data_IF_021580610195
#
_entry.id   IF_021580610195
#
_cell.length_a   1.000
_cell.length_b   1.000
_cell.length_c   1.000
_cell.angle_alpha   90.00
_cell.angle_beta   90.00
_cell.angle_gamma   90.00
#
_symmetry.space_group_name_H-M   'P 1'
#
loop_
_entity.id
_entity.type
_entity.pdbx_description
1 polymer ?
#
# COMPACT_ATOMS: atom_id res chain seq x y z
N UNK A 1 15.09 -7.89 -23.66
CA UNK A 1 16.23 -8.48 -22.10
C UNK A 1 15.58 -7.54 -21.59
N UNK A 2 13.95 -7.33 -20.40
CA UNK A 2 13.47 -6.81 -19.23
C UNK A 2 14.61 -7.49 -17.90
N UNK A 3 14.90 -5.85 -17.27
CA UNK A 3 15.32 -6.14 -16.15
C UNK A 3 14.43 -5.97 -15.04
N UNK A 4 14.30 -7.69 -14.92
CA UNK A 4 13.37 -8.02 -13.68
C UNK A 4 13.89 -7.46 -12.98
N UNK A 5 13.58 -6.73 -12.18
CA UNK A 5 14.29 -5.53 -10.96
C UNK A 5 14.17 -7.23 -9.24
N UNK A 6 14.87 -7.27 -9.38
CA UNK A 6 15.35 -8.60 -8.39
C UNK A 6 13.96 -8.88 -6.82
N UNK A 7 12.81 -7.73 -7.20
CA UNK A 7 11.93 -7.60 -5.76
C UNK A 7 10.75 -7.89 -6.35
N UNK A 8 10.34 -8.51 -7.50
CA UNK A 8 9.45 -9.00 -7.86
C UNK A 8 8.31 -8.06 -8.39
N UNK A 9 8.31 -6.94 -8.09
CA UNK A 9 7.07 -5.85 -8.19
C UNK A 9 7.81 -4.89 -9.19
N UNK A 10 6.81 -5.12 -10.38
CA UNK A 10 6.64 -4.23 -11.73
C UNK A 10 5.01 -3.16 -11.47
N UNK A 11 5.14 -2.18 -12.80
CA UNK A 11 4.41 -1.57 -12.81
C UNK A 11 3.41 -2.88 -13.33
N UNK A 12 3.30 -3.79 -14.20
CA UNK A 12 2.01 -4.92 -14.25
C UNK A 12 1.87 -5.34 -13.35
N UNK A 13 2.33 -5.96 -12.53
CA UNK A 13 1.89 -6.37 -11.16
C UNK A 13 0.75 -5.39 -10.13
N UNK A 14 1.29 -4.18 -10.32
CA UNK A 14 1.12 -3.20 -9.38
C UNK A 14 -0.33 -2.71 -10.68
N UNK A 15 -0.43 -2.83 -11.54
CA UNK A 15 -1.48 -2.49 -12.14
C UNK A 15 -2.53 -3.91 -12.35
N UNK A 16 -2.78 -4.89 -12.23
CA UNK A 16 -3.37 -6.48 -11.73
C UNK A 16 -4.31 -6.09 -10.37
N UNK A 17 -3.41 -4.75 -9.27
CA UNK A 17 -4.41 -4.97 -8.32
C UNK A 17 -5.36 -4.34 -8.20
N UNK A 18 -6.52 -4.63 -7.16
CA UNK A 18 -7.78 -3.89 -6.67
C UNK A 18 -7.43 -2.60 -7.12
N UNK A 19 -8.57 -1.27 -7.16
CA UNK A 19 -8.58 -0.19 -7.27
C UNK A 19 -8.09 0.26 -5.55
N UNK A 20 -8.57 -0.16 -4.38
CA UNK A 20 -8.49 -0.08 -3.02
C UNK A 20 -6.83 -0.45 -2.94
N UNK A 21 -6.34 -1.84 -3.49
CA UNK A 21 -4.85 -2.22 -3.07
C UNK A 21 -3.80 -0.84 -3.58
N UNK A 22 -4.16 -0.49 -4.83
CA UNK A 22 -3.61 0.67 -5.94
C UNK A 22 -3.47 1.64 -5.18
N UNK A 23 -4.43 2.26 -4.40
CA UNK A 23 -5.06 4.41 -3.76
C UNK A 23 -4.08 3.75 -2.24
N UNK A 24 -4.03 2.11 -1.33
CA UNK A 24 -3.43 2.08 -0.43
C UNK A 24 -1.89 2.05 -0.45
N UNK A 25 -1.50 1.44 -1.52
CA UNK A 25 0.35 1.87 -1.95
C UNK A 25 0.83 3.12 -2.30
N UNK A 26 -0.41 3.65 -3.23
CA UNK A 26 -0.44 5.27 -3.43
C UNK A 26 -0.06 6.21 -2.34
N UNK A 27 -0.53 5.51 -1.47
CA UNK A 27 -0.80 6.82 -0.30
C UNK A 27 0.32 6.42 0.85
N UNK A 28 0.67 5.03 0.76
CA UNK A 28 1.90 4.86 1.53
C UNK A 28 3.20 5.39 0.68
N UNK A 29 3.04 5.25 -0.40
CA UNK A 29 4.27 5.99 -1.14
C UNK A 29 4.20 7.33 -0.95
N UNK A 30 3.32 8.09 -1.25
CA UNK A 30 3.11 9.50 -1.61
C UNK A 30 3.59 10.18 0.08
N UNK A 31 3.03 9.71 1.36
CA UNK A 31 3.52 9.85 2.42
C UNK A 31 4.91 9.15 3.11
N UNK A 32 5.47 8.08 2.05
CA UNK A 32 6.84 7.77 2.73
C UNK A 32 6.71 6.56 3.84
N UNK A 33 5.76 5.77 3.99
CA UNK A 33 5.56 5.56 5.32
C UNK A 33 5.60 3.55 4.69
N UNK A 34 6.94 3.48 5.76
CA UNK A 34 7.15 2.02 5.51
C UNK A 34 6.51 0.69 6.74
N UNK A 35 5.42 1.72 7.12
CA UNK A 35 4.65 0.70 7.98
C UNK A 35 2.89 1.52 7.78
N UNK A 36 1.91 0.66 8.11
CA UNK A 36 0.58 1.55 8.12
C UNK A 36 -0.06 0.57 9.01
N UNK A 37 -0.87 0.99 9.88
CA UNK A 37 -1.66 0.45 10.63
C UNK A 37 -3.12 0.32 9.38
N UNK A 38 -4.21 -0.71 9.87
CA UNK A 38 -5.08 -0.77 9.09
C UNK A 38 -6.43 -1.72 9.80
N UNK A 39 -7.39 -1.53 9.57
CA UNK A 39 -8.54 -2.40 10.49
C UNK A 39 -8.87 -4.00 9.75
N UNK A 40 -8.75 -5.13 10.99
CA UNK A 40 -8.95 -6.18 10.78
C UNK A 40 -9.92 -6.38 9.23
N UNK A 41 -11.17 -6.11 9.35
CA UNK A 41 -12.04 -5.77 8.40
C UNK A 41 -11.38 -5.05 6.89
N UNK A 42 -10.20 -4.00 6.91
CA UNK A 42 -9.93 -3.92 5.53
C UNK A 42 -9.69 -4.45 4.79
N UNK A 43 -10.62 -4.51 3.31
CA UNK A 43 -9.89 -5.27 2.11
C UNK A 43 -8.92 -4.82 1.46
N UNK A 44 -8.50 -3.62 1.62
CA UNK A 44 -7.27 -3.04 0.52
C UNK A 44 -5.80 -3.79 0.92
N UNK A 45 -5.73 -4.22 2.22
CA UNK A 45 -4.09 -4.90 2.41
C UNK A 45 -4.59 -6.27 2.39
N UNK A 46 -5.55 -6.73 1.73
CA UNK A 46 -5.50 -8.34 1.87
C UNK A 46 -4.61 -9.14 0.60
N UNK A 47 -5.25 -8.01 -0.66
CA UNK A 47 -4.27 -9.32 -2.05
C UNK A 47 -2.72 -8.48 -1.64
N UNK A 48 -2.15 -7.43 -0.89
CA UNK A 48 -1.19 -6.87 -0.74
C UNK A 48 -0.51 -8.45 0.08
N UNK A 49 -1.08 -8.81 1.27
CA UNK A 49 -0.66 -10.12 1.90
C UNK A 49 -0.46 -11.06 1.12
N UNK A 50 -1.40 -11.42 0.64
CA UNK A 50 -1.33 -12.46 -0.41
C UNK A 50 -0.38 -12.33 -1.69
N UNK A 51 0.05 -11.16 -2.51
CA UNK A 51 1.65 -11.17 -2.91
C UNK A 51 2.54 -11.31 -1.52
N UNK A 52 2.67 -11.08 -0.75
CA UNK A 52 4.04 -11.00 0.15
C UNK A 52 4.12 -9.55 0.32
N UNK A 53 3.48 -9.01 -0.60
CA UNK A 53 4.32 -7.42 -0.42
C UNK A 53 4.06 -6.78 0.90
N UNK A 54 3.28 -6.95 1.87
CA UNK A 54 2.95 -6.77 2.81
C UNK A 54 3.25 -7.76 4.25
N UNK A 55 3.74 -7.57 5.32
CA UNK A 55 4.01 -8.34 6.26
C UNK A 55 3.35 -7.79 7.42
N UNK A 56 2.46 -9.11 8.32
CA UNK A 56 1.38 -8.44 9.29
C UNK A 56 2.45 -8.43 10.00
N UNK A 57 2.67 -7.58 11.19
CA UNK A 57 3.19 -7.55 12.49
C UNK A 57 1.69 -7.73 13.77
N UNK A 58 2.54 -8.28 15.40
CA UNK A 58 1.79 -8.04 16.20
C UNK A 58 1.20 -6.52 16.29
N UNK A 59 -0.13 -6.42 16.62
CA UNK A 59 -0.44 -5.60 17.02
C UNK A 59 -1.26 -5.53 18.30
N UNK A 60 -0.80 -4.39 19.00
CA UNK A 60 -1.42 -4.52 20.76
C UNK A 60 -2.35 -3.92 20.58
N UNK A 61 -3.76 -3.39 19.87
CA UNK A 61 -4.54 -2.78 19.76
C UNK A 61 -5.96 -3.83 19.07
N UNK A 62 -6.57 -3.82 19.45
CA UNK A 62 -8.03 -4.82 19.21
C UNK A 62 -8.39 -4.17 17.97
N UNK A 63 -8.84 -5.04 17.01
CA UNK A 63 -9.24 -4.55 15.27
C UNK A 63 -8.24 -4.28 14.69
N UNK A 64 -7.10 -3.62 15.19
CA UNK A 64 -5.93 -3.23 14.53
C UNK A 64 -4.90 -4.18 14.15
N UNK A 65 -4.69 -3.73 12.60
CA UNK A 65 -3.60 -4.96 12.72
C UNK A 65 -2.29 -3.78 11.84
N UNK A 66 -0.94 -4.26 12.21
CA UNK A 66 0.20 -3.89 11.55
C UNK A 66 0.51 -4.12 10.23
N UNK A 67 0.64 -3.51 9.98
CA UNK A 67 1.82 -4.05 7.91
C UNK A 67 2.72 -3.14 7.65
N UNK A 68 3.91 -3.92 7.86
CA UNK A 68 5.06 -3.52 7.28
C UNK A 68 5.53 -4.08 5.74
N UNK A 69 5.98 -2.77 5.31
CA UNK A 69 6.42 -3.13 3.67
C UNK A 69 8.24 -3.88 3.82
N UNK A 70 8.70 -4.94 3.45
CA UNK A 70 9.79 -5.92 3.82
C UNK A 70 10.62 -4.26 2.99
N UNK A 71 11.73 -4.19 3.51
CA UNK A 71 12.85 -2.84 2.56
C UNK A 71 13.02 -3.16 1.34
N UNK A 72 13.50 -4.67 0.58
CA UNK A 72 13.89 -4.45 -0.45
C UNK A 72 12.41 -4.64 -1.71
N UNK A 73 10.98 -4.60 -1.01
CA UNK A 73 9.86 -4.48 -1.85
C UNK A 73 9.87 -2.91 -1.97
N UNK A 74 9.97 -2.44 -0.86
CA UNK A 74 10.02 -1.16 -0.59
C UNK A 74 11.01 -0.58 -1.49
N UNK A 75 11.89 -0.50 -1.64
CA UNK A 75 12.68 -0.15 -2.66
C UNK A 75 12.47 -0.04 -4.52
N UNK A 76 11.66 -1.39 -4.08
CA UNK A 76 10.94 -1.75 -5.90
C UNK A 76 9.56 -0.81 -5.84
N UNK A 77 8.81 -0.69 -4.64
CA UNK A 77 7.41 0.28 -5.08
C UNK A 77 8.14 1.52 -5.06
N UNK A 78 9.25 1.86 -4.64
CA UNK A 78 9.60 3.18 -4.90
C UNK A 78 9.76 3.95 -5.82
N UNK A 79 10.47 2.72 -6.96
CA UNK A 79 11.11 2.65 -7.87
C UNK A 79 10.06 2.92 -9.07
N UNK A 80 8.42 2.68 -8.42
CA UNK A 80 7.57 2.41 -9.25
C UNK A 80 6.46 4.44 -9.23
N UNK A 81 7.00 4.69 -7.74
CA UNK A 81 6.11 5.96 -7.49
C UNK A 81 5.61 6.67 -8.14
N UNK A 82 6.75 7.27 -9.16
CA UNK A 82 6.55 8.32 -10.73
C UNK A 82 5.02 7.88 -11.45
N UNK A 83 5.14 6.42 -11.84
CA UNK A 83 4.37 5.69 -13.02
C UNK A 83 3.23 5.34 -11.32
N UNK A 84 3.06 5.03 -10.83
CA UNK A 84 2.01 4.38 -9.92
C UNK A 84 1.20 5.66 -9.50
N UNK A 85 1.94 7.07 -9.17
CA UNK A 85 1.20 8.05 -8.55
C UNK A 85 0.76 8.93 -9.85
N UNK A 86 1.18 8.86 -10.79
CA UNK A 86 0.19 9.28 -12.15
C UNK A 86 -0.76 8.66 -12.77
N UNK A 87 -1.24 7.45 -12.05
CA UNK A 87 -2.23 6.82 -12.15
C UNK A 87 -3.45 7.07 -11.35
N UNK A 88 -3.13 8.07 -10.14
CA UNK A 88 -4.41 8.82 -9.83
C UNK A 88 -3.85 10.11 -9.30
N UNK A 89 -4.95 11.12 -9.16
CA UNK A 89 -4.61 12.66 -8.98
C UNK A 89 -4.73 12.41 -7.33
N UNK A 90 -4.01 13.66 -7.35
CA UNK A 90 -4.26 14.04 -5.49
C UNK A 90 -5.50 13.94 -5.26
N UNK A 91 -6.29 14.18 -6.02
CA UNK A 91 -8.33 14.35 -5.19
C UNK A 91 -8.47 12.88 -4.85
N UNK A 92 -7.93 12.12 -5.61
CA UNK A 92 -7.94 10.45 -5.65
C UNK A 92 -7.72 10.15 -4.12
N UNK A 93 -6.54 10.27 -3.95
CA UNK A 93 -5.74 10.54 -2.33
C UNK A 93 -6.22 10.85 -1.56
N UNK A 94 -6.64 11.95 -1.63
CA UNK A 94 -7.65 13.08 -0.75
C UNK A 94 -9.24 12.32 -0.24
N UNK A 95 -9.91 12.05 -1.62
CA UNK A 95 -10.79 11.15 -1.02
C UNK A 95 -11.08 9.49 -0.75
N UNK A 96 -9.75 9.05 -0.98
CA UNK A 96 -9.20 8.09 -0.14
C UNK A 96 -9.52 7.75 1.16
N UNK A 97 -8.25 8.68 2.07
CA UNK A 97 -8.18 9.01 2.76
C UNK A 97 -9.67 9.76 3.48
N UNK A 98 -10.29 10.64 3.09
CA UNK A 98 -11.45 10.69 3.52
C UNK A 98 -12.48 10.01 3.81
N UNK A 99 -12.49 8.86 2.74
CA UNK A 99 -13.49 7.67 2.92
C UNK A 99 -13.26 7.01 4.25
N UNK A 100 -11.75 6.53 4.26
CA UNK A 100 -10.54 5.89 5.51
C UNK A 100 -11.03 6.65 6.92
N UNK A 101 -11.34 8.16 6.52
CA UNK A 101 -10.99 8.38 8.10
C UNK A 101 -11.93 8.32 9.41
N UNK A 102 -13.16 7.78 9.00
CA UNK A 102 -14.16 7.28 9.66
C UNK A 102 -13.99 5.99 10.81
N UNK A 103 -13.30 5.45 9.92
CA UNK A 103 -12.17 3.93 9.99
C UNK A 103 -10.83 3.83 10.76
N UNK A 104 -10.21 5.05 10.62
CA UNK A 104 -9.10 5.52 10.63
C UNK A 104 -8.38 6.39 11.32
N UNK A 105 -9.19 7.29 12.42
CA UNK A 105 -8.97 8.49 13.16
C UNK A 105 -7.41 8.70 13.32
N UNK A 106 -7.12 7.38 13.65
CA UNK A 106 -5.14 7.73 14.01
C UNK A 106 -4.33 8.22 12.56
N UNK A 107 -4.57 7.71 11.35
CA UNK A 107 -3.76 7.46 10.38
C UNK A 107 -3.24 9.11 10.06
N UNK A 108 -3.64 9.95 10.37
CA UNK A 108 -3.45 11.65 9.98
C UNK A 108 -3.23 12.45 10.63
#
# INVERSE_FOLDING_TARGET
>A
MTTESATGVSINEFNKLSKGSKLLLCYILYYGLSEIQLMVRDPDYKELVKLGWFKEKPSSVSGVKVFEIPDQLFDGISKLADEALSIFSLTDLEDYKLSKRASYPWLW
#
